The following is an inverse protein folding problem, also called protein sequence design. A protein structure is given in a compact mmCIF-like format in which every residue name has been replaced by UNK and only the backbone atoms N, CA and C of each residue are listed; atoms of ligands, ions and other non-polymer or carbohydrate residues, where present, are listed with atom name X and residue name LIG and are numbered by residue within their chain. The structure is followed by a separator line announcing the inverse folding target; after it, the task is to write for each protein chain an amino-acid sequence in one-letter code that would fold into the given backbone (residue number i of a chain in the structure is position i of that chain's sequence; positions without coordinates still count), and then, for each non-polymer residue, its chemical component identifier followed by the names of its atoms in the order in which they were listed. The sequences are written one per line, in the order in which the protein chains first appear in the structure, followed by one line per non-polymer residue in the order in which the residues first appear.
data_IF_315600989505
#
_entry.id   IF_315600989505
#
_cell.length_a   1.000
_cell.length_b   1.000
_cell.length_c   1.000
_cell.angle_alpha   90.00
_cell.angle_beta   90.00
_cell.angle_gamma   90.00
#
_symmetry.space_group_name_H-M   'P 1'
#
loop_
_entity.id
_entity.type
_entity.pdbx_description
1 polymer ?
#
# COMPACT_ATOMS: atom_id res chain seq x y z
N UNK A 1 47.47 44.20 16.05
CA UNK A 1 48.21 43.34 15.84
C UNK A 1 48.73 43.00 17.26
N UNK A 2 48.82 42.03 17.26
CA UNK A 2 49.28 40.58 18.28
C UNK A 2 49.81 38.86 18.02
N UNK A 3 50.67 38.71 16.96
CA UNK A 3 51.46 37.37 17.22
C UNK A 3 50.84 36.16 16.78
N UNK A 4 51.38 35.88 15.55
CA UNK A 4 51.53 34.45 14.93
C UNK A 4 52.77 33.54 15.83
N UNK A 5 53.21 32.24 15.65
CA UNK A 5 52.89 31.00 15.11
C UNK A 5 52.74 30.08 15.53
N UNK A 6 52.10 28.72 14.85
CA UNK A 6 52.54 27.49 14.77
C UNK A 6 53.03 26.84 15.85
N UNK A 7 52.28 25.51 16.38
CA UNK A 7 52.60 24.23 16.47
C UNK A 7 52.42 23.35 15.69
N UNK A 8 52.76 22.85 14.01
CA UNK A 8 52.00 21.21 13.69
C UNK A 8 52.07 20.27 14.78
N UNK A 9 51.76 19.55 14.92
CA UNK A 9 51.87 18.04 15.58
C UNK A 9 51.58 16.82 14.01
N UNK A 10 52.31 16.49 13.64
CA UNK A 10 52.25 15.36 13.12
C UNK A 10 52.23 14.40 13.61
N UNK A 11 51.25 13.60 13.50
CA UNK A 11 51.00 11.91 14.18
C UNK A 11 50.86 11.20 13.61
N UNK A 12 52.15 10.54 12.51
CA UNK A 12 52.24 9.45 11.89
C UNK A 12 51.88 8.01 12.42
N UNK A 13 50.99 7.14 12.41
CA UNK A 13 50.85 6.13 13.34
C UNK A 13 49.79 4.86 12.75
N UNK A 14 50.71 4.61 11.45
CA UNK A 14 50.15 3.60 10.78
C UNK A 14 50.06 2.45 11.66
N UNK A 15 49.50 1.86 12.64
CA UNK A 15 48.78 0.46 13.29
C UNK A 15 48.16 -0.62 12.02
N UNK A 16 49.15 -1.21 10.77
CA UNK A 16 48.39 -2.51 10.70
C UNK A 16 48.25 -3.67 11.59
N UNK A 17 47.10 -3.92 11.78
CA UNK A 17 46.70 -5.06 12.56
C UNK A 17 46.76 -5.92 11.48
N UNK A 18 47.74 -6.63 10.97
CA UNK A 18 47.60 -7.70 10.35
C UNK A 18 46.95 -9.07 11.04
N UNK A 19 45.37 -9.15 11.23
CA UNK A 19 44.95 -10.71 11.32
C UNK A 19 45.25 -11.67 10.90
N UNK A 20 45.69 -12.53 11.22
CA UNK A 20 45.97 -14.13 10.52
C UNK A 20 45.36 -14.69 9.82
N UNK A 21 45.43 -15.21 8.51
CA UNK A 21 44.46 -16.37 7.91
C UNK A 21 43.80 -17.51 8.91
N UNK A 22 42.93 -17.48 8.96
CA UNK A 22 42.08 -18.55 9.41
C UNK A 22 40.57 -18.53 8.35
N UNK A 23 41.02 -19.31 7.18
CA UNK A 23 39.96 -20.70 6.66
C UNK A 23 38.65 -20.00 6.11
N UNK A 24 38.75 -19.88 4.66
CA UNK A 24 37.84 -20.27 3.85
C UNK A 24 36.70 -20.86 4.46
N UNK A 25 35.47 -20.22 4.44
CA UNK A 25 34.17 -20.53 4.27
C UNK A 25 33.61 -19.76 3.35
N UNK A 26 33.41 -20.19 2.31
CA UNK A 26 32.35 -20.58 0.89
C UNK A 26 31.12 -19.77 1.56
N UNK A 27 31.13 -18.61 0.83
CA UNK A 27 30.08 -18.27 0.63
C UNK A 27 29.17 -18.36 -0.71
N UNK A 28 28.90 -19.43 -0.46
CA UNK A 28 28.13 -20.32 -1.84
C UNK A 28 27.30 -20.56 -1.03
N UNK A 29 26.33 -20.53 0.05
CA UNK A 29 25.13 -21.10 0.35
C UNK A 29 24.34 -19.93 0.99
N UNK A 30 23.12 -19.46 0.34
CA UNK A 30 22.42 -20.25 -0.16
C UNK A 30 21.85 -19.49 -1.62
N UNK A 31 21.93 -19.51 -2.87
CA UNK A 31 21.14 -18.91 -3.62
C UNK A 31 19.34 -19.64 -3.33
N UNK A 32 19.31 -19.16 -2.41
CA UNK A 32 17.10 -19.90 -2.46
C UNK A 32 17.19 -19.43 -3.83
N UNK A 33 15.87 -19.94 -4.48
CA UNK A 33 15.28 -19.63 -5.10
C UNK A 33 14.99 -18.27 -4.93
N UNK A 34 14.64 -16.97 -5.29
CA UNK A 34 14.39 -16.06 -5.27
C UNK A 34 12.56 -16.07 -5.62
N UNK A 35 12.32 -16.47 -4.95
CA UNK A 35 10.30 -16.73 -5.08
C UNK A 35 10.38 -14.50 -5.09
N UNK A 36 11.52 -14.03 -6.14
CA UNK A 36 11.11 -12.52 -6.68
C UNK A 36 10.14 -12.96 -7.82
N UNK A 37 9.20 -11.83 -7.55
CA UNK A 37 8.07 -11.56 -9.16
C UNK A 37 7.13 -12.93 -8.97
N UNK A 38 5.97 -12.53 -8.33
CA UNK A 38 4.88 -12.64 -8.83
C UNK A 38 3.61 -11.48 -7.88
N UNK A 39 3.96 -10.54 -7.10
CA UNK A 39 3.35 -9.76 -7.10
C UNK A 39 3.36 -8.80 -8.70
N UNK A 40 2.54 -9.48 -9.17
CA UNK A 40 2.23 -8.65 -11.18
C UNK A 40 1.38 -7.28 -10.55
N UNK A 41 2.10 -6.36 -10.23
CA UNK A 41 1.05 -4.93 -10.06
C UNK A 41 0.14 -5.06 -11.09
N UNK A 42 -0.96 -5.51 -10.48
CA UNK A 42 -2.27 -5.11 -11.78
C UNK A 42 -1.84 -4.14 -12.47
N UNK A 43 -1.86 -4.33 -13.85
CA UNK A 43 -2.23 -2.66 -14.64
C UNK A 43 -3.61 -2.38 -14.36
N UNK A 44 -3.92 -1.00 -14.37
CA UNK A 44 -5.06 -0.82 -13.51
C UNK A 44 -6.20 -1.18 -14.59
N UNK A 45 -6.96 -2.16 -14.20
CA UNK A 45 -7.88 -3.09 -14.54
C UNK A 45 -9.06 -1.77 -15.08
N UNK A 46 -9.49 -1.63 -16.20
CA UNK A 46 -10.02 -0.34 -16.88
C UNK A 46 -11.14 -0.18 -15.79
N UNK A 47 -10.66 0.91 -15.20
CA UNK A 47 -11.34 1.48 -13.69
C UNK A 47 -13.23 1.44 -14.25
N UNK A 48 -13.74 0.69 -13.82
CA UNK A 48 -15.58 0.24 -14.81
C UNK A 48 -15.97 1.85 -13.96
N UNK A 49 -15.96 2.80 -14.87
CA UNK A 49 -16.71 3.81 -14.25
C UNK A 49 -18.04 4.51 -14.72
N UNK A 50 -18.92 4.91 -13.99
CA UNK A 50 -20.60 4.83 -14.20
C UNK A 50 -20.82 6.11 -13.35
N UNK A 51 -21.70 7.25 -13.96
CA UNK A 51 -22.41 7.79 -12.60
C UNK A 51 -22.88 7.27 -11.20
N UNK A 52 -22.63 7.25 -10.64
CA UNK A 52 -22.80 7.07 -9.12
C UNK A 52 -23.88 6.17 -8.99
N UNK A 53 -24.92 6.90 -9.35
CA UNK A 53 -26.66 6.19 -9.12
C UNK A 53 -26.81 4.82 -9.92
N UNK A 54 -25.84 5.22 -11.67
CA UNK A 54 -26.21 3.61 -12.49
C UNK A 54 -25.52 2.74 -11.67
N UNK A 55 -23.78 2.84 -11.32
CA UNK A 55 -23.47 1.99 -10.62
C UNK A 55 -23.76 1.16 -9.40
N UNK A 56 -24.69 1.62 -8.65
CA UNK A 56 -25.53 1.37 -7.83
C UNK A 56 -26.63 0.78 -8.05
N UNK A 57 -26.99 1.19 -9.12
CA UNK A 57 -28.35 0.48 -9.64
C UNK A 57 -28.05 -0.98 -10.04
N UNK A 58 -26.81 -0.99 -11.18
CA UNK A 58 -26.08 -2.19 -11.50
C UNK A 58 -25.79 -3.16 -10.26
N UNK A 59 -25.28 -2.78 -9.47
CA UNK A 59 -24.83 -3.87 -8.24
C UNK A 59 -25.76 -4.34 -7.47
N UNK A 60 -26.84 -3.07 -7.07
CA UNK A 60 -27.95 -3.42 -6.50
C UNK A 60 -28.77 -4.87 -6.95
N UNK A 61 -28.90 -4.49 -8.37
CA UNK A 61 -29.99 -5.84 -9.67
C UNK A 61 -28.92 -6.93 -9.76
N UNK A 62 -27.74 -6.93 -9.98
CA UNK A 62 -27.59 -8.01 -10.50
C UNK A 62 -26.51 -8.78 -9.31
N UNK A 63 -26.41 -7.98 -8.07
CA UNK A 63 -25.49 -8.82 -7.03
C UNK A 63 -26.10 -8.48 -5.68
N UNK A 64 -27.61 -7.72 -5.66
CA UNK A 64 -28.02 -7.61 -4.51
C UNK A 64 -26.94 -6.75 -3.53
N UNK A 65 -25.95 -5.98 -3.87
CA UNK A 65 -25.40 -5.01 -3.07
C UNK A 65 -25.82 -3.50 -2.90
N UNK A 66 -25.62 -3.16 -1.20
CA UNK A 66 -26.20 -2.38 -0.97
C UNK A 66 -25.13 -1.80 -0.42
N UNK A 67 -25.17 0.34 0.16
CA UNK A 67 -24.04 0.29 0.50
C UNK A 67 -24.10 0.26 1.79
N UNK A 68 -23.11 -0.62 2.50
CA UNK A 68 -22.67 -0.86 3.83
C UNK A 68 -22.07 0.18 4.72
N UNK A 69 -20.82 0.89 4.28
CA UNK A 69 -19.88 1.99 4.72
C UNK A 69 -19.63 2.81 3.72
N UNK A 70 -19.13 4.08 4.28
CA UNK A 70 -18.57 5.03 3.58
C UNK A 70 -17.54 5.68 3.85
N UNK A 71 -16.65 6.42 3.63
CA UNK A 71 -15.11 6.94 4.00
C UNK A 71 -14.59 8.25 2.93
N UNK A 72 -14.68 9.03 3.50
CA UNK A 72 -13.79 10.70 3.05
C UNK A 72 -12.28 10.14 3.08
N UNK A 73 -11.98 9.77 1.40
CA UNK A 73 -10.36 9.94 0.88
C UNK A 73 -9.81 11.15 1.51
N UNK A 74 -10.61 12.48 0.45
CA UNK A 74 -10.52 13.91 0.89
C UNK A 74 -11.05 14.52 0.02
N UNK A 75 -11.32 15.95 0.33
CA UNK A 75 -12.00 16.71 -0.43
C UNK A 75 -12.97 16.43 -1.81
N UNK A 76 -11.97 16.07 -2.48
CA UNK A 76 -12.39 15.08 -4.25
C UNK A 76 -13.55 14.07 -4.15
N UNK A 77 -13.19 13.37 -3.13
CA UNK A 77 -13.63 11.89 -3.44
C UNK A 77 -13.95 11.34 -1.88
N UNK A 78 -14.92 9.93 -1.94
CA UNK A 78 -15.61 9.48 -0.91
C UNK A 78 -15.43 7.99 -1.36
N UNK A 79 -14.79 6.91 -0.67
CA UNK A 79 -14.78 5.30 -0.61
C UNK A 79 -16.44 4.81 -0.08
N UNK A 80 -16.63 3.99 -0.60
CA UNK A 80 -17.84 3.33 -0.01
C UNK A 80 -17.70 1.29 -0.58
N UNK A 81 -18.38 1.04 0.31
CA UNK A 81 -18.37 -0.50 0.24
C UNK A 81 -19.69 -1.16 0.30
N UNK A 82 -19.94 -1.51 -0.77
CA UNK A 82 -21.10 -2.15 -1.01
C UNK A 82 -21.50 -3.96 -0.36
N UNK A 83 -22.63 -4.50 -0.16
CA UNK A 83 -22.58 -5.75 0.60
C UNK A 83 -23.54 -5.96 0.28
N UNK A 84 -24.20 -7.47 -0.03
CA UNK A 84 -25.40 -8.77 -0.11
C UNK A 84 -25.54 -9.30 0.85
N UNK A 85 -27.14 -9.83 1.27
CA UNK A 85 -26.61 -10.85 2.18
C UNK A 85 -26.00 -12.02 2.32
N UNK A 86 -25.84 -12.31 0.73
CA UNK A 86 -24.94 -13.71 0.61
C UNK A 86 -23.58 -13.68 0.61
N UNK A 87 -22.85 -11.99 1.25
CA UNK A 87 -21.45 -11.88 0.86
C UNK A 87 -20.39 -11.63 -0.36
N UNK A 88 -21.58 -11.11 -0.82
CA UNK A 88 -20.91 -10.61 -2.16
C UNK A 88 -20.21 -9.18 -1.72
N UNK A 89 -19.74 -8.41 -2.63
CA UNK A 89 -19.33 -7.12 -2.00
C UNK A 89 -18.12 -6.69 -3.28
N UNK A 90 -18.28 -5.34 -3.18
CA UNK A 90 -17.47 -4.09 -4.39
C UNK A 90 -17.44 -2.89 -3.30
N UNK A 91 -16.18 -2.53 -3.83
CA UNK A 91 -15.95 -0.99 -3.29
C UNK A 91 -15.48 -0.22 -4.86
N UNK A 92 -16.40 0.84 -4.13
CA UNK A 92 -16.65 2.34 -5.14
C UNK A 92 -15.58 3.08 -4.43
N UNK A 93 -14.90 4.32 -5.85
CA UNK A 93 -14.89 5.69 -4.78
C UNK A 93 -15.38 6.26 -6.17
N UNK A 94 -16.04 7.69 -5.32
CA UNK A 94 -16.60 8.44 -5.93
C UNK A 94 -16.32 9.90 -6.17
N UNK A 95 -15.95 10.44 -7.01
CA UNK A 95 -15.99 12.12 -7.22
C UNK A 95 -16.76 13.16 -6.86
N UNK A 96 -16.56 13.95 -6.78
CA UNK A 96 -16.82 15.72 -6.66
C UNK A 96 -18.06 15.62 -7.55
N UNK A 97 -17.70 14.92 -8.80
CA UNK A 97 -18.38 15.36 -10.18
C UNK A 97 -19.41 13.91 -10.09
N UNK A 98 -19.46 13.27 -9.00
CA UNK A 98 -20.30 11.99 -9.58
C UNK A 98 -20.17 10.92 -9.94
N UNK A 99 -18.80 10.96 -10.59
CA UNK A 99 -18.45 9.30 -11.22
C UNK A 99 -17.91 8.84 -10.56
N UNK A 100 -18.49 7.87 -10.31
CA UNK A 100 -18.03 6.16 -9.44
C UNK A 100 -17.41 5.29 -9.95
N UNK A 101 -15.95 5.03 -9.79
CA UNK A 101 -15.10 3.78 -10.11
C UNK A 101 -15.44 2.67 -9.40
N UNK A 102 -15.79 1.36 -10.32
CA UNK A 102 -15.25 0.15 -9.33
C UNK A 102 -14.05 -0.03 -8.84
N UNK A 103 -13.73 0.10 -7.86
CA UNK A 103 -12.06 -0.46 -7.49
C UNK A 103 -11.14 -2.14 -7.14
N UNK A 104 -12.47 -2.52 -6.46
CA UNK A 104 -12.33 -3.98 -6.28
C UNK A 104 -13.46 -4.54 -5.91
N UNK A 105 -13.70 -5.72 -6.23
CA UNK A 105 -14.60 -7.23 -6.01
C UNK A 105 -14.13 -8.06 -5.57
N UNK A 106 -15.57 -9.00 -4.82
CA UNK A 106 -15.43 -10.04 -4.17
C UNK A 106 -16.47 -10.77 -3.65
N UNK A 107 -16.57 -11.99 -3.39
CA UNK A 107 -16.96 -12.83 -2.30
C UNK A 107 -16.92 -12.89 -0.95
N UNK A 108 -17.67 -13.67 0.03
CA UNK A 108 -17.44 -14.32 1.62
C UNK A 108 -16.99 -13.05 2.67
N UNK A 109 -18.07 -11.96 2.28
CA UNK A 109 -17.69 -10.34 3.04
C UNK A 109 -18.11 -10.70 4.49
N UNK A 110 -17.64 -10.59 5.75
CA UNK A 110 -17.73 -10.61 7.03
C UNK A 110 -18.08 -9.38 7.94
N UNK A 111 -18.53 -9.13 8.38
CA UNK A 111 -18.35 -8.12 9.00
C UNK A 111 -18.58 -7.96 10.64
N UNK A 112 -17.97 -7.99 11.50
CA UNK A 112 -17.20 -8.11 12.74
C UNK A 112 -17.80 -7.40 13.57
N UNK A 113 -17.37 -6.03 13.71
CA UNK A 113 -18.30 -4.76 14.28
C UNK A 113 -18.10 -3.98 13.58
N UNK A 114 -19.31 -3.00 12.93
CA UNK A 114 -19.26 -1.86 11.99
C UNK A 114 -18.98 -0.61 13.29
N UNK A 115 -17.46 0.06 13.23
CA UNK A 115 -17.42 1.59 13.73
C UNK A 115 -17.66 2.85 13.13
N UNK A 116 -18.92 3.04 14.11
CA UNK A 116 -19.13 4.74 13.44
C UNK A 116 -17.81 5.98 13.83
N UNK A 117 -16.99 6.33 12.78
CA UNK A 117 -16.13 7.12 13.04
C UNK A 117 -16.87 8.44 14.06
N UNK A 118 -16.24 8.79 15.40
CA UNK A 118 -17.10 9.71 16.13
C UNK A 118 -16.43 11.13 15.90
N UNK A 119 -15.08 11.68 14.93
CA UNK A 119 -14.50 12.47 14.26
C UNK A 119 -14.42 12.48 13.13
N UNK A 120 -15.48 11.92 11.94
CA UNK A 120 -15.84 11.75 10.27
C UNK A 120 -16.93 13.07 10.47
#
# INVERSE_FOLDING_TARGET
MARVPLLYTAITGMMLFASPLASATDNQAARLPAVAQAFQQSEPDSAMCGARTDVLNELAQQFREKPMAVGQIDSSAVVEILVSDSGSWTIIATGTDGQSCIVSTGEGFQSTMLVRGVDA
#
